data_IF_835546309184
#
_entry.id   IF_835546309184
#
_cell.length_a   1.000
_cell.length_b   1.000
_cell.length_c   1.000
_cell.angle_alpha   90.00
_cell.angle_beta   90.00
_cell.angle_gamma   90.00
#
_symmetry.space_group_name_H-M   'P 1'
#
loop_
_entity.id
_entity.type
_entity.pdbx_description
1 polymer ?
#
# COMPACT_ATOMS: atom_id res chain seq x y z
N UNK A 1 -14.93 -8.11 9.00
CA UNK A 1 -14.68 -7.56 9.35
C UNK A 1 -13.64 -6.78 8.54
N UNK A 2 -13.40 -6.14 8.10
CA UNK A 2 -12.21 -5.24 7.99
C UNK A 2 -11.36 -5.54 7.43
N UNK A 3 -11.14 -5.55 6.62
CA UNK A 3 -10.65 -6.28 5.58
C UNK A 3 -10.27 -5.29 4.88
N UNK A 4 -9.54 -5.35 4.53
CA UNK A 4 -8.64 -4.38 3.92
C UNK A 4 -7.87 -3.16 4.29
N UNK A 5 -7.89 -3.24 5.33
CA UNK A 5 -7.34 -1.53 5.90
C UNK A 5 -5.79 -2.18 6.52
N UNK A 6 -5.19 -1.34 6.20
CA UNK A 6 -3.73 -1.99 7.01
C UNK A 6 -3.36 -0.45 7.61
N UNK A 7 -3.58 -0.49 9.05
CA UNK A 7 -2.73 0.21 9.51
C UNK A 7 -1.64 0.88 9.50
N UNK A 8 -0.95 1.91 9.89
CA UNK A 8 -0.01 2.70 9.65
C UNK A 8 1.38 1.68 10.23
N UNK A 9 0.71 1.11 11.39
CA UNK A 9 1.70 0.85 12.47
C UNK A 9 1.80 -1.29 11.81
N UNK A 10 0.92 -1.74 10.68
CA UNK A 10 1.07 -2.56 10.34
C UNK A 10 1.87 -2.79 9.07
N UNK A 11 1.67 -1.32 8.20
CA UNK A 11 2.66 -1.16 6.78
C UNK A 11 4.14 -0.90 7.27
N UNK A 12 4.75 -0.61 8.68
CA UNK A 12 5.67 -0.08 9.16
C UNK A 12 6.38 -1.64 9.35
N UNK A 13 6.03 -2.57 10.18
CA UNK A 13 6.20 -3.51 9.88
C UNK A 13 6.74 -4.32 8.77
N UNK A 14 5.55 -4.57 7.37
CA UNK A 14 6.26 -5.06 6.81
C UNK A 14 7.15 -4.31 5.66
N UNK A 15 6.86 -3.09 5.51
CA UNK A 15 8.04 -2.18 5.15
C UNK A 15 9.23 -1.65 5.29
N UNK A 16 9.66 -2.37 6.29
CA UNK A 16 11.03 -2.12 7.25
C UNK A 16 11.95 -1.82 6.30
N UNK A 17 12.82 -0.78 6.14
CA UNK A 17 14.17 -1.17 5.77
C UNK A 17 13.99 -0.51 4.11
N UNK A 18 13.01 0.05 4.13
CA UNK A 18 12.18 0.92 2.63
C UNK A 18 13.31 2.08 2.67
N UNK A 19 13.46 2.34 1.34
CA UNK A 19 13.89 3.92 1.47
C UNK A 19 13.10 4.74 0.66
N UNK A 20 12.67 5.53 1.41
CA UNK A 20 11.63 6.36 0.81
C UNK A 20 12.38 7.70 0.14
N UNK A 21 12.06 8.34 -0.78
CA UNK A 21 11.28 7.84 -1.82
C UNK A 21 11.36 6.69 -2.30
N UNK A 22 10.25 6.07 -2.57
CA UNK A 22 10.20 4.38 -3.14
C UNK A 22 9.42 4.05 -4.54
N UNK A 23 9.45 3.57 -5.21
CA UNK A 23 9.10 3.12 -6.40
C UNK A 23 7.61 2.09 -5.78
N UNK A 24 6.53 2.04 -6.21
CA UNK A 24 5.56 1.10 -5.93
C UNK A 24 5.84 -0.53 -6.14
N UNK A 25 6.43 -0.65 -7.00
CA UNK A 25 7.38 -1.82 -7.00
C UNK A 25 8.61 -2.24 -6.20
N UNK A 26 9.13 -1.01 -5.50
CA UNK A 26 10.36 -1.68 -4.82
C UNK A 26 9.41 -1.39 -3.28
N UNK A 27 8.31 -1.05 -2.95
CA UNK A 27 7.67 -1.09 -1.86
C UNK A 27 7.08 -2.18 -1.71
N UNK A 28 6.69 -2.14 -2.72
CA UNK A 28 5.99 -4.36 -2.85
C UNK A 28 6.78 -5.10 -2.99
N UNK A 29 7.94 -4.78 -3.43
CA UNK A 29 8.99 -5.74 -3.48
C UNK A 29 9.36 -6.17 -1.48
N UNK A 30 9.59 -5.53 -1.05
CA UNK A 30 10.19 -4.84 0.42
C UNK A 30 8.87 -5.87 1.42
N UNK A 31 7.87 -5.58 0.99
CA UNK A 31 6.79 -5.87 1.38
C UNK A 31 6.81 -7.51 1.34
N UNK A 32 6.87 -7.96 0.57
CA UNK A 32 7.04 -9.39 0.49
C UNK A 32 8.37 -10.01 0.67
N UNK A 33 9.51 -9.64 0.92
CA UNK A 33 10.13 -10.08 1.69
C UNK A 33 10.54 -10.40 2.65
N UNK A 34 9.40 -8.83 3.71
CA UNK A 34 9.34 -8.69 5.03
C UNK A 34 8.18 -9.73 5.66
N UNK A 35 7.59 -10.50 4.37
CA UNK A 35 6.85 -11.65 4.74
C UNK A 35 5.06 -11.20 4.97
N UNK A 36 5.16 -10.06 4.05
CA UNK A 36 3.71 -9.60 3.43
C UNK A 36 2.42 -10.64 2.85
N UNK A 37 1.14 -10.56 3.41
CA UNK A 37 0.53 -11.70 2.16
C UNK A 37 0.25 -10.83 1.04
N UNK A 38 0.21 -12.34 -0.04
CA UNK A 38 -0.05 -11.44 -1.15
C UNK A 38 -0.85 -10.48 -1.41
N UNK A 39 -1.95 -10.52 -0.77
CA UNK A 39 -3.29 -9.37 -0.85
C UNK A 39 -2.66 -8.01 -1.04
N UNK A 40 -1.63 -8.08 0.01
CA UNK A 40 -1.30 -6.38 0.48
C UNK A 40 -0.27 -6.38 -0.85
N UNK A 41 0.71 -7.42 -0.93
CA UNK A 41 1.60 -6.79 -2.15
C UNK A 41 0.57 -6.68 -3.31
N UNK A 42 -0.38 -7.20 -3.55
CA UNK A 42 -0.97 -6.95 -5.08
C UNK A 42 -1.51 -5.60 -4.93
N UNK A 43 -2.17 -5.32 -3.81
CA UNK A 43 -2.35 -3.90 -3.58
C UNK A 43 -1.82 -2.95 -3.35
N UNK A 44 -0.49 -3.01 -3.30
CA UNK A 44 0.67 -1.92 -3.57
C UNK A 44 0.91 -1.91 -4.75
N UNK A 45 1.00 -3.00 -5.14
CA UNK A 45 1.37 -2.72 -7.20
C UNK A 45 0.30 -2.26 -7.98
N UNK A 46 -1.63 -2.19 -7.47
CA UNK A 46 -2.03 -1.61 -7.95
C UNK A 46 -2.66 -0.34 -7.63
N UNK A 47 -1.64 -0.05 -7.05
CA UNK A 47 -1.98 1.34 -6.58
C UNK A 47 -1.78 2.28 -7.47
N UNK A 48 -2.91 3.30 -7.04
CA UNK A 48 -2.62 4.31 -8.15
C UNK A 48 -1.48 5.42 -7.82
N UNK A 49 -0.92 5.07 -7.62
CA UNK A 49 0.46 5.76 -7.00
C UNK A 49 1.52 5.21 -7.14
N UNK A 50 2.04 6.00 -8.01
CA UNK A 50 3.99 5.06 -8.61
C UNK A 50 4.75 5.26 -7.86
N UNK A 51 4.63 6.29 -6.71
CA UNK A 51 6.12 6.56 -5.79
C UNK A 51 5.59 6.81 -4.69
N UNK A 52 6.23 6.06 -3.51
CA UNK A 52 5.21 6.45 -2.08
C UNK A 52 6.55 7.42 -1.34
N UNK A 53 5.95 8.86 -0.61
CA UNK A 53 7.46 9.33 -0.02
C UNK A 53 7.30 9.27 1.27
N UNK A 54 6.39 8.05 1.91
CA UNK A 54 7.00 7.83 3.26
C UNK A 54 5.87 6.77 2.89
N UNK A 55 5.77 5.76 4.40
CA UNK A 55 4.92 4.33 4.78
C UNK A 55 3.23 5.22 4.85
N UNK A 56 2.80 6.41 5.90
CA UNK A 56 1.66 6.87 5.07
C UNK A 56 1.23 6.99 4.21
N UNK A 57 2.38 7.47 3.16
CA UNK A 57 1.21 7.23 1.75
C UNK A 57 0.96 6.11 1.48
N UNK A 58 1.38 5.23 1.57
CA UNK A 58 1.25 3.61 1.28
C UNK A 58 0.01 4.00 2.48
N UNK A 59 -0.34 3.52 3.45
CA UNK A 59 -1.30 3.35 4.43
C UNK A 59 -2.57 4.28 3.49
N UNK A 60 -2.24 5.43 3.02
CA UNK A 60 -3.19 6.01 2.48
C UNK A 60 -3.78 5.55 1.09
N UNK A 61 -3.11 5.19 0.24
CA UNK A 61 -3.41 4.68 -0.89
C UNK A 61 -4.13 3.38 -0.86
N UNK A 62 -4.08 2.33 0.44
CA UNK A 62 -4.61 1.40 0.31
C UNK A 62 -5.72 1.42 1.45
N UNK A 63 -5.82 2.49 2.27
CA UNK A 63 -7.24 2.91 2.89
C UNK A 63 -8.29 3.57 2.15
N UNK A 64 -7.92 4.24 1.18
CA UNK A 64 -8.67 5.49 0.63
C UNK A 64 -9.82 4.12 -0.47
N UNK A 65 -10.44 4.52 -0.52
CA UNK A 65 -11.19 3.32 -1.27
C UNK A 65 -11.17 3.91 -2.72
N UNK A 66 -11.57 3.17 -3.84
CA UNK A 66 -11.49 3.73 -5.31
C UNK A 66 -12.08 4.73 -5.68
N UNK A 67 -11.94 5.77 -6.35
CA UNK A 67 -13.32 6.27 -6.49
C UNK A 67 -14.48 6.20 -7.19
N UNK A 68 -15.50 6.48 -7.03
CA UNK A 68 -16.62 5.83 -7.21
C UNK A 68 -16.63 6.46 -8.35
N UNK A 69 -17.50 5.50 -9.01
CA UNK A 69 -18.11 6.26 -10.35
C UNK A 69 -18.96 6.98 -10.27
N UNK A 70 -18.36 8.18 -10.48
CA UNK A 70 -19.87 8.55 -10.58
C UNK A 70 -20.84 8.20 -11.15
N UNK A 71 -21.02 7.52 -11.75
CA UNK A 71 -22.39 7.40 -11.83
C UNK A 71 -23.46 7.83 -11.35
N UNK A 72 -23.59 7.83 -11.43
CA UNK A 72 -24.25 8.53 -10.76
C UNK A 72 -25.58 7.67 -11.10
N UNK A 73 -25.65 7.63 -11.52
CA UNK A 73 -26.41 7.54 -11.50
C UNK A 73 -27.46 7.43 -12.14
#
# INVERSE_FOLDING_TARGET
MGQGEYSVSTLQRYLMGTDYPASKEQVASNAQGNGATQDLVHQIRNADIERFDSVEEVAQALSSPPPAPMDVG
#
